data_IF_484337143230
#
_entry.id   IF_484337143230
#
_cell.length_a   1.000
_cell.length_b   1.000
_cell.length_c   1.000
_cell.angle_alpha   90.00
_cell.angle_beta   90.00
_cell.angle_gamma   90.00
#
_symmetry.space_group_name_H-M   'P 1'
#
loop_
_entity.id
_entity.type
_entity.pdbx_description
1 polymer ?
#
# COMPACT_ATOMS: atom_id res chain seq x y z
N UNK A 1 -14.88 24.25 42.15
CA UNK A 1 -15.53 25.12 41.09
C UNK A 1 -16.27 23.90 39.92
N UNK A 2 -17.05 25.17 39.47
CA UNK A 2 -18.12 24.29 38.64
C UNK A 2 -17.82 23.76 37.35
N UNK A 3 -18.10 22.54 36.62
CA UNK A 3 -18.25 22.00 35.51
C UNK A 3 -19.49 22.84 34.38
N UNK A 4 -19.13 22.91 33.15
CA UNK A 4 -20.56 23.33 32.15
C UNK A 4 -20.22 22.19 31.49
N UNK A 5 -21.18 21.94 31.64
CA UNK A 5 -22.13 21.20 30.02
C UNK A 5 -22.78 22.32 29.42
N UNK A 6 -22.31 22.00 28.00
CA UNK A 6 -23.98 22.98 27.01
C UNK A 6 -25.09 21.51 26.64
N UNK A 7 -26.34 21.60 26.96
CA UNK A 7 -27.08 21.10 26.03
C UNK A 7 -27.79 22.23 25.78
N UNK A 8 -28.22 21.82 24.32
CA UNK A 8 -29.33 22.67 23.09
C UNK A 8 -30.28 21.13 23.18
N UNK A 9 -31.40 21.49 23.42
CA UNK A 9 -32.63 20.92 22.86
C UNK A 9 -33.69 21.45 22.33
N UNK A 10 -34.25 21.07 21.38
CA UNK A 10 -35.50 21.41 20.78
C UNK A 10 -36.27 22.84 19.87
N UNK A 11 -36.24 22.57 18.78
CA UNK A 11 -37.47 22.68 18.99
C UNK A 11 -38.25 21.36 17.52
N UNK A 12 -40.15 21.74 17.89
CA UNK A 12 -41.15 20.45 17.86
C UNK A 12 -41.98 21.47 16.85
N UNK A 13 -42.48 21.28 15.62
CA UNK A 13 -43.67 22.00 15.00
C UNK A 13 -44.01 20.82 13.52
N UNK A 14 -45.15 20.83 13.42
CA UNK A 14 -46.75 20.50 13.64
C UNK A 14 -47.12 19.88 13.04
N UNK A 15 -48.23 19.26 13.17
CA UNK A 15 -49.49 18.31 13.15
C UNK A 15 -50.12 18.46 11.87
N UNK A 16 -50.20 18.67 11.00
CA UNK A 16 -51.41 18.33 9.49
C UNK A 16 -52.10 17.25 9.35
N UNK A 17 -53.38 16.98 10.02
CA UNK A 17 -53.80 16.12 9.32
C UNK A 17 -54.96 15.97 8.04
N UNK A 18 -54.99 15.53 6.48
CA UNK A 18 -55.39 15.63 6.01
C UNK A 18 -56.05 14.18 5.30
N UNK A 19 -57.10 13.56 4.90
CA UNK A 19 -57.96 12.57 4.40
C UNK A 19 -57.79 11.99 3.60
N UNK A 20 -58.25 10.40 3.24
CA UNK A 20 -57.73 10.11 1.63
C UNK A 20 -58.19 10.27 0.81
N UNK A 21 -57.57 10.02 -0.32
CA UNK A 21 -58.28 9.47 -1.80
C UNK A 21 -57.61 8.36 -2.40
N UNK A 22 -58.26 7.13 -2.29
CA UNK A 22 -57.69 5.92 -2.65
C UNK A 22 -57.92 5.83 -4.64
N UNK A 23 -56.70 5.98 -5.14
CA UNK A 23 -56.56 5.39 -6.80
C UNK A 23 -55.65 4.10 -6.97
N UNK A 24 -56.13 3.21 -7.77
CA UNK A 24 -55.18 2.13 -8.16
C UNK A 24 -54.02 2.62 -9.30
N UNK A 25 -53.10 1.86 -9.37
CA UNK A 25 -52.27 1.35 -10.46
C UNK A 25 -51.05 2.44 -11.27
N UNK A 26 -49.60 1.84 -10.79
CA UNK A 26 -48.93 2.21 -11.31
C UNK A 26 -46.96 1.75 -11.59
N UNK A 27 -46.99 0.93 -11.85
CA UNK A 27 -45.29 0.47 -11.66
C UNK A 27 -44.55 1.77 -11.92
N UNK A 28 -43.45 2.24 -11.06
CA UNK A 28 -42.25 2.15 -11.60
C UNK A 28 -41.07 2.69 -10.40
N UNK A 29 -39.72 2.22 -10.66
CA UNK A 29 -39.04 1.77 -9.59
C UNK A 29 -38.10 3.45 -9.62
N UNK A 30 -38.14 4.09 -8.33
CA UNK A 30 -37.87 4.78 -7.98
C UNK A 30 -36.96 4.67 -6.76
N UNK A 31 -35.36 3.92 -7.33
CA UNK A 31 -34.26 3.09 -7.01
C UNK A 31 -33.43 4.38 -6.95
N UNK A 32 -33.04 5.09 -5.59
CA UNK A 32 -32.39 6.49 -5.13
C UNK A 32 -30.90 6.46 -4.93
N UNK A 33 -30.72 7.17 -6.46
CA UNK A 33 -29.49 7.53 -6.78
C UNK A 33 -28.22 7.69 -5.14
N UNK A 34 -28.11 7.02 -4.46
CA UNK A 34 -27.35 6.65 -3.28
C UNK A 34 -26.71 5.52 -2.59
N UNK A 35 -26.43 4.75 -3.43
CA UNK A 35 -25.61 3.93 -3.00
C UNK A 35 -24.61 2.77 -3.72
N UNK A 36 -24.51 3.50 -4.74
CA UNK A 36 -23.23 3.73 -5.46
C UNK A 36 -21.78 4.43 -4.63
N UNK A 37 -21.93 3.34 -3.37
CA UNK A 37 -20.52 3.53 -2.83
C UNK A 37 -19.32 3.93 -4.11
N UNK A 38 -19.37 4.19 -3.99
CA UNK A 38 -17.10 4.33 -5.18
C UNK A 38 -16.19 2.99 -4.12
N UNK A 39 -16.27 1.88 -4.54
CA UNK A 39 -15.39 1.17 -3.94
C UNK A 39 -13.79 1.83 -4.43
N UNK A 40 -13.50 2.50 -3.61
CA UNK A 40 -12.09 2.79 -3.78
C UNK A 40 -10.84 1.37 -3.82
N UNK A 41 -10.49 1.35 -5.20
CA UNK A 41 -10.27 0.35 -5.78
C UNK A 41 -8.96 0.46 -4.57
N UNK A 42 -8.41 -0.82 -3.61
CA UNK A 42 -7.49 -0.67 -2.92
C UNK A 42 -6.15 -1.00 -3.58
N UNK A 43 -5.66 -0.27 -3.88
CA UNK A 43 -3.90 -0.72 -4.67
C UNK A 43 -3.68 -1.84 -4.21
N UNK A 44 -3.53 -2.67 -2.74
CA UNK A 44 -2.75 -3.81 -2.60
C UNK A 44 -4.19 -4.64 -2.42
N UNK A 45 -3.61 -5.79 -2.59
CA UNK A 45 -4.32 -6.72 -2.38
C UNK A 45 -3.82 -8.11 -1.56
N UNK A 46 -3.86 -8.42 -0.72
CA UNK A 46 -2.90 -9.27 -0.05
C UNK A 46 -3.78 -10.61 -0.47
N UNK A 47 -2.52 -11.59 -0.41
CA UNK A 47 -2.75 -13.05 -1.14
C UNK A 47 -2.81 -13.80 0.27
N UNK A 48 -4.49 -14.26 0.07
CA UNK A 48 -4.65 -15.47 1.48
C UNK A 48 -3.72 -16.94 1.08
N UNK A 49 -3.77 -17.04 -0.64
CA UNK A 49 -3.24 -18.08 -0.96
C UNK A 49 -1.51 -18.42 -0.97
N UNK A 50 -1.11 -17.24 0.08
CA UNK A 50 0.38 -17.00 -0.15
C UNK A 50 0.57 -16.82 1.61
N UNK A 51 -0.76 -17.52 2.16
CA UNK A 51 -0.54 -17.36 3.76
C UNK A 51 -0.56 -15.67 4.49
N UNK A 52 -0.86 -14.83 3.42
CA UNK A 52 -0.89 -13.06 3.58
C UNK A 52 0.59 -12.56 3.61
N UNK A 53 1.75 -13.81 2.85
CA UNK A 53 3.02 -13.11 2.87
C UNK A 53 3.29 -12.50 1.90
N UNK A 54 2.25 -12.17 0.69
CA UNK A 54 2.27 -11.78 -0.69
C UNK A 54 1.37 -10.80 -0.99
N UNK A 55 1.30 -9.48 -1.13
CA UNK A 55 0.97 -8.19 -1.18
C UNK A 55 0.54 -8.23 -3.25
N UNK A 56 -0.17 -8.34 -3.57
CA UNK A 56 -0.22 -7.65 -5.45
C UNK A 56 -0.67 -6.53 -5.55
N UNK A 57 0.28 -5.71 -5.91
CA UNK A 57 0.11 -4.26 -6.32
C UNK A 57 -0.92 -4.71 -7.33
N UNK A 58 -1.78 -3.83 -7.54
CA UNK A 58 -3.34 -4.22 -9.12
C UNK A 58 -2.61 -2.91 -9.55
N UNK A 59 -1.96 -1.76 -9.61
CA UNK A 59 -1.59 -0.76 -10.48
C UNK A 59 -0.05 -1.36 -11.29
N UNK A 60 0.95 -1.96 -10.87
CA UNK A 60 1.87 -2.58 -11.58
C UNK A 60 2.06 -4.12 -11.88
N UNK A 61 0.79 -5.01 -11.78
CA UNK A 61 0.65 -6.29 -11.44
C UNK A 61 1.50 -6.68 -10.89
N UNK A 62 2.63 -6.36 -10.13
CA UNK A 62 3.64 -7.12 -9.32
C UNK A 62 3.65 -7.39 -7.69
N UNK A 63 3.72 -8.41 -7.59
CA UNK A 63 3.93 -9.02 -6.25
C UNK A 63 4.85 -9.08 -4.98
N UNK A 64 4.18 -8.27 -4.31
CA UNK A 64 5.48 -8.17 -3.22
C UNK A 64 5.81 -8.89 -2.00
N UNK A 65 6.82 -8.92 -1.25
CA UNK A 65 6.76 -9.43 0.50
C UNK A 65 6.10 -8.68 1.03
N UNK A 66 5.05 -8.90 1.88
CA UNK A 66 4.34 -8.07 2.99
C UNK A 66 5.12 -7.57 4.36
N UNK A 67 6.74 -8.61 4.36
CA UNK A 67 7.66 -8.51 5.41
C UNK A 67 9.12 -8.49 4.65
N UNK A 68 9.82 -7.19 4.41
CA UNK A 68 10.92 -7.43 3.74
C UNK A 68 11.79 -7.73 4.92
N UNK A 69 13.05 -8.39 4.39
CA UNK A 69 14.01 -8.88 4.85
C UNK A 69 15.12 -7.71 6.15
N UNK A 70 15.06 -8.13 7.30
CA UNK A 70 15.67 -7.33 8.34
C UNK A 70 17.13 -7.78 8.43
N UNK A 71 17.53 -8.19 7.60
CA UNK A 71 19.21 -8.66 7.51
C UNK A 71 19.95 -7.85 6.42
N UNK A 72 20.65 -6.45 6.39
CA UNK A 72 21.22 -6.25 5.46
C UNK A 72 22.25 -6.79 4.73
N UNK A 73 22.66 -6.33 3.32
CA UNK A 73 23.94 -6.99 2.69
C UNK A 73 24.37 -6.52 1.90
N UNK A 74 25.78 -6.71 1.55
CA UNK A 74 26.10 -6.19 -0.10
C UNK A 74 24.72 -6.73 -1.22
N UNK A 75 25.27 -5.48 -2.23
CA UNK A 75 24.53 -5.37 -3.44
C UNK A 75 24.90 -6.66 -4.10
N UNK A 76 25.76 -7.46 -4.15
CA UNK A 76 26.65 -8.45 -5.14
C UNK A 76 25.45 -9.38 -4.56
N UNK A 77 25.14 -9.58 -3.28
CA UNK A 77 24.67 -10.66 -2.75
C UNK A 77 23.06 -10.28 -2.69
N UNK A 78 22.25 -9.21 -2.79
CA UNK A 78 20.89 -8.92 -2.25
C UNK A 78 19.86 -9.55 -3.64
N UNK A 79 20.50 -10.43 -5.01
CA UNK A 79 19.84 -10.56 -5.76
C UNK A 79 19.53 -11.96 -5.48
N UNK A 80 20.42 -12.58 -5.28
CA UNK A 80 20.97 -13.98 -4.44
C UNK A 80 19.95 -13.98 -3.06
N UNK A 81 19.68 -13.34 -2.55
CA UNK A 81 19.10 -13.59 -0.91
C UNK A 81 17.51 -13.84 -1.80
N UNK A 82 16.89 -12.59 -2.52
CA UNK A 82 15.86 -12.70 -3.29
C UNK A 82 15.70 -14.41 -3.44
N UNK A 83 16.12 -14.75 -5.06
CA UNK A 83 16.22 -15.93 -5.53
C UNK A 83 16.35 -17.25 -4.76
N UNK A 84 16.51 -16.86 -3.72
CA UNK A 84 16.42 -18.35 -2.47
C UNK A 84 15.27 -17.90 -1.30
N UNK A 85 14.55 -17.32 -1.60
CA UNK A 85 13.19 -17.32 -0.33
C UNK A 85 12.36 -18.19 -1.34
N UNK A 86 11.48 -18.89 -0.30
CA UNK A 86 10.59 -19.38 -0.37
C UNK A 86 9.13 -18.63 0.44
N UNK A 87 8.76 -17.91 0.03
CA UNK A 87 7.71 -17.07 1.31
C UNK A 87 6.25 -17.13 0.38
N UNK A 88 5.61 -17.18 1.48
CA UNK A 88 3.80 -17.71 1.14
C UNK A 88 3.97 -18.85 0.46
N UNK A 89 4.69 -19.58 0.42
CA UNK A 89 4.71 -21.10 -0.07
C UNK A 89 5.37 -20.88 -1.66
N UNK A 90 5.62 -19.25 -2.16
CA UNK A 90 6.16 -19.26 -3.59
C UNK A 90 7.61 -19.10 -3.67
N UNK A 91 8.58 -19.06 -4.88
CA UNK A 91 9.71 -19.31 -5.12
C UNK A 91 9.51 -18.12 -6.44
N UNK A 92 10.25 -17.85 -6.80
CA UNK A 92 11.12 -16.86 -8.38
C UNK A 92 10.54 -15.87 -7.78
N UNK A 93 11.27 -15.15 -6.19
CA UNK A 93 11.78 -13.82 -5.61
C UNK A 93 12.75 -13.39 -6.36
N UNK A 94 12.47 -11.99 -6.24
CA UNK A 94 13.78 -11.51 -7.13
C UNK A 94 14.35 -9.95 -6.73
N UNK A 95 15.24 -9.78 -6.69
CA UNK A 95 15.54 -8.05 -6.25
C UNK A 95 14.77 -6.98 -7.68
N UNK A 96 14.39 -6.16 -7.23
CA UNK A 96 13.02 -5.52 -7.86
C UNK A 96 14.53 -4.18 -8.46
N UNK A 97 13.74 -3.78 -10.31
CA UNK A 97 14.38 -2.59 -10.48
C UNK A 97 14.37 -1.28 -9.78
N UNK A 98 15.31 -0.39 -9.80
CA UNK A 98 14.79 1.21 -9.44
C UNK A 98 12.97 1.08 -10.12
N UNK A 99 12.97 1.05 -10.87
CA UNK A 99 11.59 1.34 -11.61
C UNK A 99 10.35 0.90 -10.82
N UNK A 100 10.80 -0.51 -10.44
CA UNK A 100 9.27 -0.74 -9.72
C UNK A 100 9.76 -0.33 -8.39
N UNK A 101 11.04 -0.32 -7.82
CA UNK A 101 10.88 -0.09 -6.20
C UNK A 101 10.35 1.41 -5.74
N UNK A 102 10.62 2.15 -6.80
CA UNK A 102 10.41 3.68 -6.97
C UNK A 102 8.73 4.00 -6.73
N UNK A 103 7.84 2.88 -7.88
CA UNK A 103 6.73 2.72 -7.29
C UNK A 103 5.77 2.76 -6.01
N UNK A 104 6.31 2.23 -4.92
CA UNK A 104 5.85 1.94 -3.63
C UNK A 104 6.01 2.94 -2.83
N UNK A 105 7.12 4.08 -2.91
CA UNK A 105 6.99 5.23 -2.36
C UNK A 105 6.12 6.38 -2.69
N UNK A 106 5.64 7.00 -1.67
CA UNK A 106 4.24 7.94 -1.95
C UNK A 106 4.93 8.92 -1.11
N UNK A 107 5.50 9.92 -1.27
CA UNK A 107 6.06 11.35 -1.24
C UNK A 107 5.13 12.28 -0.22
N UNK A 108 4.12 12.35 -0.23
CA UNK A 108 2.49 12.93 0.24
C UNK A 108 2.16 12.39 1.96
N UNK A 109 2.95 11.25 2.26
CA UNK A 109 2.88 10.91 3.50
C UNK A 109 3.95 10.98 4.30
N UNK A 110 3.65 11.41 5.73
CA UNK A 110 4.34 11.92 6.61
C UNK A 110 3.29 11.70 8.25
N UNK A 111 3.68 11.19 9.03
CA UNK A 111 5.10 10.58 9.30
C UNK A 111 5.61 9.40 8.91
N UNK A 112 6.63 8.87 8.58
CA UNK A 112 7.10 7.88 7.56
C UNK A 112 6.41 6.47 8.39
N UNK A 113 6.20 5.18 7.50
CA UNK A 113 6.93 5.15 5.80
C UNK A 113 6.22 5.68 4.71
N UNK A 114 6.82 6.40 3.65
CA UNK A 114 6.61 7.53 2.66
C UNK A 114 6.09 5.72 1.74
N UNK A 115 5.03 5.24 2.19
CA UNK A 115 4.18 4.09 1.42
C UNK A 115 2.60 4.95 1.33
N UNK A 116 2.17 3.78 0.24
CA UNK A 116 0.52 4.60 -0.16
C UNK A 116 -0.55 3.99 0.96
N UNK A 117 -1.30 4.73 1.69
CA UNK A 117 -2.54 4.90 2.56
C UNK A 117 -2.79 3.28 2.59
N UNK A 118 -3.27 2.51 3.52
CA UNK A 118 -3.76 1.38 3.49
C UNK A 118 -2.38 0.05 2.89
N UNK A 119 -1.48 0.55 2.60
CA UNK A 119 0.09 -1.09 2.28
C UNK A 119 -0.42 -1.72 3.22
N UNK A 120 -0.05 -3.28 2.79
CA UNK A 120 -0.29 -4.02 3.91
C UNK A 120 1.14 -4.53 4.42
N UNK A 121 2.54 -3.42 4.54
CA UNK A 121 3.76 -3.47 4.34
C UNK A 121 4.09 -3.24 6.37
N UNK A 122 4.79 -4.53 6.52
CA UNK A 122 5.21 -4.31 7.88
C UNK A 122 7.31 -4.23 8.39
N UNK A 123 7.79 -4.09 9.39
CA UNK A 123 9.18 -3.87 9.06
C UNK A 123 9.91 -3.26 8.20
N UNK A 124 9.05 -1.75 7.77
CA UNK A 124 9.87 -1.32 6.91
C UNK A 124 11.02 -0.55 7.81
N UNK A 125 12.27 -0.36 7.29
CA UNK A 125 13.25 0.33 7.85
C UNK A 125 13.72 1.00 7.28
N UNK A 126 14.07 2.44 8.35
CA UNK A 126 14.24 3.99 7.71
C UNK A 126 15.79 4.00 7.08
N UNK A 127 15.70 3.06 6.16
CA UNK A 127 17.39 3.05 5.10
C UNK A 127 17.26 2.48 4.16
N UNK A 128 18.11 2.33 3.09
CA UNK A 128 17.98 2.26 1.57
C UNK A 128 17.79 0.72 1.87
N UNK A 129 16.96 0.24 0.58
CA UNK A 129 16.59 -1.05 0.27
C UNK A 129 17.56 -1.34 -1.27
N UNK A 130 18.24 -2.25 -1.26
CA UNK A 130 19.04 -2.58 -2.99
C UNK A 130 17.64 -2.83 -3.97
N UNK A 131 18.19 -1.92 -4.77
CA UNK A 131 17.69 -2.19 -5.97
C UNK A 131 18.53 -3.07 -7.11
N UNK A 132 17.91 -3.88 -8.16
CA UNK A 132 19.09 -4.65 -9.54
C UNK A 132 19.30 -3.47 -10.09
N UNK A 133 19.35 -2.50 -10.13
CA UNK A 133 19.58 -1.25 -11.08
C UNK A 133 20.98 -0.98 -10.74
N UNK A 134 21.89 -0.90 -11.46
CA UNK A 134 23.32 -0.39 -11.22
C UNK A 134 23.50 1.46 -11.28
N UNK A 135 23.69 1.98 -10.46
CA UNK A 135 24.53 3.53 -10.98
C UNK A 135 25.05 3.57 -12.61
N UNK A 136 24.23 4.15 -13.54
CA UNK A 136 24.51 4.53 -14.52
C UNK A 136 26.21 5.24 -14.96
N UNK A 137 26.39 6.49 -13.92
CA UNK A 137 27.68 7.23 -14.59
C UNK A 137 29.03 6.52 -12.75
N UNK A 138 28.55 5.80 -12.13
CA UNK A 138 29.08 5.00 -10.88
C UNK A 138 29.21 3.59 -10.92
N UNK A 139 30.23 3.02 -11.63
CA UNK A 139 30.34 0.98 -11.57
C UNK A 139 30.68 1.12 -10.24
N UNK A 140 31.16 1.89 -9.34
CA UNK A 140 30.65 1.26 -7.53
C UNK A 140 29.57 0.96 -7.24
N UNK A 141 28.92 1.72 -8.03
CA UNK A 141 27.43 2.32 -6.89
C UNK A 141 25.97 1.49 -7.37
N UNK A 142 25.29 1.30 -6.82
CA UNK A 142 23.91 0.99 -7.29
C UNK A 142 22.53 2.13 -6.62
N UNK A 143 22.09 2.19 -7.21
CA UNK A 143 20.67 2.33 -6.68
C UNK A 143 20.10 1.62 -5.90
N UNK A 144 19.37 2.63 -4.71
CA UNK A 144 18.44 2.06 -3.72
C UNK A 144 17.51 3.00 -3.23
N UNK A 145 16.32 2.81 -2.70
CA UNK A 145 15.10 3.57 -2.41
C UNK A 145 15.06 3.46 -0.76
N UNK A 146 14.92 4.68 -0.04
CA UNK A 146 14.34 4.68 1.38
C UNK A 146 13.06 5.27 1.40
N UNK A 147 12.57 4.43 2.15
CA UNK A 147 10.95 4.92 2.79
C UNK A 147 10.83 5.23 3.83
N UNK A 148 11.72 6.39 4.27
CA UNK A 148 11.67 7.48 5.28
C UNK A 148 11.22 9.00 5.27
N UNK A 149 11.51 9.33 3.44
CA UNK A 149 10.69 9.92 2.68
C UNK A 149 10.05 9.58 1.35
N UNK A 150 10.73 8.39 0.79
CA UNK A 150 10.25 7.61 -0.19
C UNK A 150 11.08 8.87 -0.97
N UNK A 151 12.64 8.79 -0.80
CA UNK A 151 13.99 9.17 -1.49
C UNK A 151 14.69 7.93 -2.47
N UNK A 152 14.83 8.71 -3.69
CA UNK A 152 15.64 7.23 -4.84
C UNK A 152 17.36 7.94 -4.48
N UNK A 153 18.41 7.33 -3.86
CA UNK A 153 19.05 7.28 -3.84
C UNK A 153 20.40 6.26 -4.33
N UNK A 154 21.68 6.25 -3.76
CA UNK A 154 22.47 5.24 -4.45
C UNK A 154 23.66 5.22 -3.11
N UNK A 155 24.20 4.09 -3.18
CA UNK A 155 25.30 3.94 -2.38
C UNK A 155 26.46 2.76 -3.47
N UNK A 156 27.40 2.75 -2.15
CA UNK A 156 28.66 1.67 -2.65
C UNK A 156 28.13 0.72 -2.81
N UNK A 157 28.48 -0.32 -3.79
CA UNK A 157 28.22 -1.70 -3.71
C UNK A 157 28.35 -2.81 -2.80
N UNK A 158 29.48 -2.02 -2.00
CA UNK A 158 30.57 -2.92 -0.87
C UNK A 158 29.87 -2.14 0.60
N UNK A 159 28.93 -1.32 0.47
CA UNK A 159 28.03 -1.29 1.85
C UNK A 159 26.93 -1.96 1.88
N UNK A 160 26.12 -2.08 3.29
CA UNK A 160 25.56 -2.90 3.78
C UNK A 160 23.69 -1.91 3.60
N UNK A 161 22.63 -2.44 3.10
CA UNK A 161 21.46 -2.34 2.63
C UNK A 161 20.57 -3.21 2.97
N UNK A 162 19.40 -3.21 2.81
CA UNK A 162 18.47 -3.76 3.37
C UNK A 162 17.87 -4.67 2.08
N UNK A 163 16.85 -5.53 1.63
CA UNK A 163 16.29 -6.53 0.49
C UNK A 163 14.79 -5.98 0.61
N UNK A 164 14.17 -5.88 0.01
CA UNK A 164 12.56 -6.04 -0.67
C UNK A 164 12.54 -6.76 -1.71
N UNK A 165 11.97 -8.10 -1.60
CA UNK A 165 12.00 -9.05 -2.63
C UNK A 165 10.46 -8.74 -3.63
N UNK A 166 10.68 -8.88 -4.91
CA UNK A 166 9.25 -8.95 -5.82
C UNK A 166 9.45 -10.05 -6.41
N UNK A 167 7.83 -10.60 -7.05
CA UNK A 167 7.98 -11.17 -7.96
C UNK A 167 7.16 -10.61 -9.12
N UNK A 168 6.60 -11.56 -10.01
CA UNK A 168 5.62 -10.92 -11.40
C UNK A 168 4.41 -12.05 -11.13
N UNK A 169 3.94 -11.78 -11.26
CA UNK A 169 2.20 -12.34 -10.95
C UNK A 169 2.29 -13.53 -12.45
N UNK A 170 2.20 -14.49 -11.94
CA UNK A 170 1.90 -15.87 -13.10
C UNK A 170 0.48 -16.48 -12.15
#
# INVERSE_FOLDING_TARGET
MKIRRSNWVNRIGAVGLAVGCLTLAGFASGVTPAEAAESESQRFTVLESMNNEGALDNETGLVWETIPTRAQTVWKSAAGICAKKTVGGKKDWRLPTLKELETLADHTIYPPPALPTGHPFSNIEFHGYWTSTEHEDYTMSAWDVNFDYGIIGNDFKINNNFVWCVRDNK
#
